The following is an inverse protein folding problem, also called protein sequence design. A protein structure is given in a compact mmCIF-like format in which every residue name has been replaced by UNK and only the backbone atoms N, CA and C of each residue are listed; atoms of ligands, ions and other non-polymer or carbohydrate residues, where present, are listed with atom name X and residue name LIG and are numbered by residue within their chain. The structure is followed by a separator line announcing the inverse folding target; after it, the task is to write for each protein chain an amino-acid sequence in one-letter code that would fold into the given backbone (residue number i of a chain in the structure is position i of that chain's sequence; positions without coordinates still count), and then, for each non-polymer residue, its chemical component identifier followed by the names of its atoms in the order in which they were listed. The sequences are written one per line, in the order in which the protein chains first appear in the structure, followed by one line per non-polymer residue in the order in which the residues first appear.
data_IF_781994235128
#
_entry.id   IF_781994235128
#
_cell.length_a   1.000
_cell.length_b   1.000
_cell.length_c   1.000
_cell.angle_alpha   90.00
_cell.angle_beta   90.00
_cell.angle_gamma   90.00
#
_symmetry.space_group_name_H-M   'P 1'
#
loop_
_entity.id
_entity.type
_entity.pdbx_description
1 polymer ?
#
# COMPACT_ATOMS: atom_id res chain seq x y z
N UNK A 1 12.39 1.70 -11.00
CA UNK A 1 11.17 1.93 -10.91
C UNK A 1 11.27 1.99 -9.19
N UNK A 2 10.16 2.79 -9.16
CA UNK A 2 10.58 3.61 -7.30
C UNK A 2 9.32 2.93 -6.48
N UNK A 3 10.26 2.32 -5.51
CA UNK A 3 9.23 1.57 -4.27
C UNK A 3 8.10 2.43 -3.62
N UNK A 4 6.95 1.59 -3.24
CA UNK A 4 5.71 2.47 -2.48
C UNK A 4 6.84 2.99 -1.20
N UNK A 5 7.57 2.24 -0.88
CA UNK A 5 8.45 3.03 0.71
C UNK A 5 9.16 4.00 0.33
N UNK A 6 9.63 4.90 -0.60
CA UNK A 6 10.34 5.45 -1.12
C UNK A 6 9.46 6.80 -1.16
N UNK A 7 8.66 6.78 -1.61
CA UNK A 7 7.91 7.68 -0.88
C UNK A 7 6.87 8.08 -0.27
N UNK A 8 6.78 7.15 0.74
CA UNK A 8 5.72 7.45 2.20
C UNK A 8 6.88 8.24 3.08
N UNK A 9 6.00 9.16 3.82
CA UNK A 9 6.39 9.60 5.01
C UNK A 9 6.33 8.92 6.21
N UNK A 10 7.20 8.91 7.05
CA UNK A 10 7.01 8.60 8.22
C UNK A 10 7.59 7.01 8.30
N UNK A 11 8.17 6.07 7.09
CA UNK A 11 8.14 4.98 6.99
C UNK A 11 9.26 4.40 7.41
N UNK A 12 9.95 5.02 8.88
CA UNK A 12 11.14 4.56 9.42
C UNK A 12 10.61 2.93 10.16
N UNK A 13 9.26 2.98 10.89
CA UNK A 13 9.09 1.79 11.05
C UNK A 13 9.13 0.77 9.78
N UNK A 14 8.13 1.17 8.88
CA UNK A 14 8.11 -0.50 7.49
C UNK A 14 9.87 -0.38 7.19
N UNK A 15 10.69 0.51 6.75
CA UNK A 15 12.04 0.67 6.35
C UNK A 15 12.65 -0.40 7.32
N UNK A 16 12.46 -1.08 8.45
CA UNK A 16 12.71 -1.83 9.14
C UNK A 16 12.19 -3.40 9.51
N UNK A 17 11.05 -3.12 9.04
CA UNK A 17 10.57 -4.72 8.64
C UNK A 17 10.72 -5.19 7.18
N UNK A 18 10.66 -4.21 6.32
CA UNK A 18 11.16 -4.55 4.80
C UNK A 18 11.65 -3.66 4.25
N UNK A 19 12.94 -4.04 4.77
CA UNK A 19 14.04 -3.15 3.97
C UNK A 19 14.63 -2.86 2.72
N UNK A 20 14.39 -4.11 1.85
CA UNK A 20 14.08 -4.28 0.84
C UNK A 20 12.88 -3.58 -0.13
N UNK A 21 11.66 -2.95 0.53
CA UNK A 21 10.86 -1.91 0.62
C UNK A 21 8.94 -3.52 0.26
N UNK A 22 8.07 -3.25 -0.24
CA UNK A 22 7.44 -3.93 -0.52
C UNK A 22 7.80 -4.97 -1.83
N UNK A 23 7.20 -5.65 -2.07
CA UNK A 23 7.27 -6.79 -2.88
C UNK A 23 6.84 -7.59 -3.45
N UNK A 24 5.79 -7.70 -2.41
CA UNK A 24 4.61 -8.95 -2.64
C UNK A 24 3.74 -8.75 -1.81
N UNK A 25 3.11 -7.16 -2.56
CA UNK A 25 1.99 -6.69 -1.76
C UNK A 25 0.74 -6.91 -2.80
N UNK A 26 -0.50 -6.78 -2.11
CA UNK A 26 -1.77 -6.21 -2.47
C UNK A 26 -2.51 -5.08 -2.60
N UNK A 27 -3.13 -4.36 -3.17
CA UNK A 27 -4.25 -3.33 -2.62
C UNK A 27 -5.50 -3.84 -2.05
N UNK A 28 -5.45 -3.68 -0.73
CA UNK A 28 -6.58 -4.19 -0.22
C UNK A 28 -8.02 -3.35 -0.09
N UNK A 29 -8.00 -2.26 0.28
CA UNK A 29 -9.47 -1.51 -0.04
C UNK A 29 -8.60 0.06 0.48
N UNK A 30 -9.26 0.99 0.17
CA UNK A 30 -9.15 2.41 0.26
C UNK A 30 -10.21 2.94 0.30
N UNK A 31 -10.52 3.79 1.04
CA UNK A 31 -11.44 5.11 1.45
C UNK A 31 -10.82 6.21 0.79
N UNK A 32 -11.71 6.81 0.02
CA UNK A 32 -12.01 8.33 -0.53
C UNK A 32 -12.70 9.24 0.25
N UNK A 33 -12.21 10.55 0.84
CA UNK A 33 -12.78 11.72 1.57
C UNK A 33 -12.93 12.44 0.95
N UNK A 34 -13.42 13.97 1.11
CA UNK A 34 -13.09 14.74 0.38
C UNK A 34 -11.92 15.52 -0.07
N UNK A 35 -10.98 15.21 1.23
CA UNK A 35 -9.66 15.68 0.51
C UNK A 35 -8.14 14.75 0.98
N UNK A 36 -8.81 13.69 1.47
CA UNK A 36 -7.92 12.39 1.59
C UNK A 36 -8.51 11.03 0.69
N UNK A 37 -7.26 10.56 0.74
CA UNK A 37 -7.41 8.46 0.30
C UNK A 37 -6.67 8.05 1.61
N UNK A 38 -7.47 7.07 2.33
CA UNK A 38 -6.87 6.26 3.27
C UNK A 38 -6.59 4.65 2.10
N UNK A 39 -5.38 4.11 1.85
CA UNK A 39 -5.26 3.22 1.48
C UNK A 39 -4.39 1.94 2.39
N UNK A 40 -5.07 0.80 2.02
CA UNK A 40 -4.47 -0.46 2.88
C UNK A 40 -3.63 -1.28 1.82
N UNK A 41 -2.40 -1.29 1.70
CA UNK A 41 -1.53 -2.67 1.27
C UNK A 41 -1.57 -3.27 2.03
N UNK A 42 -2.20 -5.12 1.81
CA UNK A 42 -1.51 -5.71 2.44
C UNK A 42 -0.46 -6.71 1.45
N UNK A 43 1.01 -6.55 2.99
CA UNK A 43 2.23 -7.49 2.51
C UNK A 43 2.01 -9.38 3.03
N UNK A 44 2.42 -9.22 2.15
CA UNK A 44 2.19 -11.54 2.15
C UNK A 44 3.50 -11.71 2.32
N UNK A 45 4.82 -11.14 2.48
CA UNK A 45 6.38 -11.07 2.71
C UNK A 45 6.43 -11.12 4.22
N UNK A 46 6.99 -12.03 5.09
CA UNK A 46 7.40 -12.43 6.67
C UNK A 46 8.08 -11.02 6.31
N UNK A 47 7.82 -10.34 7.35
CA UNK A 47 8.93 -9.13 8.31
C UNK A 47 10.00 -9.66 8.55
N UNK A 48 11.40 -8.85 8.18
CA UNK A 48 12.73 -9.11 8.23
C UNK A 48 13.25 -8.99 9.32
N UNK A 49 12.06 -8.35 10.87
CA UNK A 49 12.45 -8.18 12.30
C UNK A 49 11.29 -8.86 12.81
N UNK A 50 10.77 -9.87 13.71
CA UNK A 50 9.79 -10.05 14.32
C UNK A 50 9.37 -8.73 15.29
N UNK A 51 7.95 -8.63 15.20
CA UNK A 51 7.39 -7.09 15.68
C UNK A 51 6.40 -8.15 17.42
N UNK A 52 7.20 -8.06 18.04
CA UNK A 52 6.65 -8.63 19.51
C UNK A 52 4.81 -8.27 19.81
N UNK A 53 4.79 -7.72 19.19
CA UNK A 53 3.34 -7.30 19.49
C UNK A 53 2.18 -8.27 18.85
N UNK A 54 2.86 -8.86 17.33
CA UNK A 54 2.26 -9.70 16.39
C UNK A 54 2.21 -11.03 16.66
N UNK A 55 2.66 -11.10 17.36
CA UNK A 55 3.20 -12.81 17.33
C UNK A 55 3.68 -13.78 16.34
N UNK A 56 3.38 -14.85 16.26
CA UNK A 56 4.11 -15.91 15.73
C UNK A 56 3.29 -15.89 13.54
N UNK A 57 4.30 -15.40 12.77
CA UNK A 57 3.91 -15.55 11.29
C UNK A 57 4.09 -17.30 10.84
N UNK A 58 3.02 -17.29 10.22
CA UNK A 58 2.09 -18.80 9.68
C UNK A 58 1.17 -19.09 10.37
N UNK A 59 1.46 -18.46 11.64
CA UNK A 59 0.38 -19.09 12.86
C UNK A 59 -0.79 -18.44 13.55
N UNK A 60 -0.50 -16.94 13.51
CA UNK A 60 -1.23 -16.24 14.08
C UNK A 60 -1.29 -15.13 13.41
N UNK A 61 -0.83 -14.87 11.86
CA UNK A 61 -0.61 -14.03 11.05
C UNK A 61 0.25 -14.50 9.61
N UNK A 62 -0.04 -14.32 9.26
CA UNK A 62 0.31 -14.23 7.39
C UNK A 62 -0.08 -13.09 6.51
N UNK A 63 -0.55 -11.96 7.10
CA UNK A 63 -0.60 -10.56 6.13
C UNK A 63 -0.06 -9.59 7.13
N UNK A 64 0.42 -8.74 6.44
CA UNK A 64 0.79 -7.11 7.53
C UNK A 64 0.08 -6.36 6.43
N UNK A 65 -1.25 -5.96 6.67
CA UNK A 65 -1.72 -4.79 6.27
C UNK A 65 -1.74 -3.28 6.88
N UNK A 66 -0.82 -2.70 5.86
CA UNK A 66 0.05 -1.49 6.08
C UNK A 66 -1.35 -0.41 5.48
N UNK A 67 -1.35 0.99 6.01
CA UNK A 67 -2.22 1.78 6.52
C UNK A 67 -1.38 3.11 6.28
N UNK A 68 -1.90 3.59 4.64
CA UNK A 68 -1.36 4.84 4.44
C UNK A 68 -2.27 6.09 3.91
N UNK A 69 -2.19 7.30 4.30
CA UNK A 69 -2.86 8.46 4.22
C UNK A 69 -2.67 9.22 2.91
N UNK A 70 -2.95 9.12 2.10
CA UNK A 70 -2.73 10.37 1.26
C UNK A 70 -3.82 11.27 1.14
N UNK A 71 -2.47 12.76 1.14
CA UNK A 71 -3.38 14.10 1.33
C UNK A 71 -3.43 15.11 0.21
N UNK A 72 -4.60 15.73 0.25
CA UNK A 72 -4.59 16.39 -0.94
C UNK A 72 -4.59 15.97 -2.70
N UNK A 73 -5.83 15.20 -2.72
CA UNK A 73 -6.51 14.57 -4.01
C UNK A 73 -6.62 15.88 -4.93
N UNK A 74 -5.26 15.78 -5.74
CA UNK A 74 -5.82 16.46 -7.34
C UNK A 74 -6.45 15.35 -8.28
N UNK A 75 -6.17 14.05 -8.12
CA UNK A 75 -6.95 13.20 -9.23
C UNK A 75 -6.94 11.84 -8.54
N UNK A 76 -8.20 11.31 -8.53
CA UNK A 76 -8.31 9.73 -8.40
C UNK A 76 -9.13 9.27 -9.82
N UNK A 77 -9.03 8.19 -10.12
CA UNK A 77 -9.38 7.38 -11.26
C UNK A 77 -9.42 5.55 -11.10
N UNK A 78 -10.57 5.47 -10.76
CA UNK A 78 -10.69 4.10 -10.43
C UNK A 78 -11.60 3.65 -11.72
N UNK A 79 -11.21 2.59 -12.28
CA UNK A 79 -11.56 1.36 -13.35
C UNK A 79 -11.86 0.08 -12.89
N UNK A 80 -12.92 -0.06 -13.11
CA UNK A 80 -13.43 -1.89 -12.97
C UNK A 80 -12.57 -2.62 -11.80
N UNK A 81 -12.51 -1.20 -10.14
CA UNK A 81 -12.09 -2.03 -9.19
C UNK A 81 -12.69 -3.60 -8.97
N UNK A 82 -13.96 -3.94 -8.89
CA UNK A 82 -14.66 -5.11 -8.85
C UNK A 82 -14.00 -6.60 -9.06
N UNK A 83 -13.06 -6.47 -9.96
CA UNK A 83 -12.32 -7.18 -10.75
C UNK A 83 -10.82 -7.44 -10.09
N UNK A 84 -10.54 -6.22 -9.42
CA UNK A 84 -9.40 -7.34 -7.99
C UNK A 84 -9.52 -7.54 -7.83
N UNK A 85 -9.08 -9.06 -7.56
CA UNK A 85 -9.17 -10.31 -6.48
C UNK A 85 -8.29 -10.11 -5.37
N UNK A 86 -8.04 -8.94 -5.26
CA UNK A 86 -6.59 -9.51 -4.45
C UNK A 86 -5.65 -9.82 -5.22
N UNK A 87 -5.39 -9.40 -5.87
CA UNK A 87 -4.12 -10.55 -6.71
C UNK A 87 -3.10 -9.68 -6.56
N UNK A 88 -2.35 -10.30 -5.73
CA UNK A 88 -0.51 -9.80 -5.68
C UNK A 88 0.14 -9.44 -6.77
N UNK A 89 -0.12 -9.75 -8.34
CA UNK A 89 0.20 -9.38 -9.79
C UNK A 89 -0.71 -8.36 -10.05
N UNK A 90 0.34 -6.97 -10.36
CA UNK A 90 -0.27 -5.97 -10.66
C UNK A 90 1.04 -5.18 -11.47
N UNK A 91 0.71 -4.48 -12.13
CA UNK A 91 2.16 -3.47 -12.93
C UNK A 91 1.91 -2.37 -12.13
N UNK A 92 2.74 -1.82 -10.90
CA UNK A 92 2.50 -0.40 -10.46
C UNK A 92 3.56 0.34 -11.23
N UNK A 93 2.86 1.94 -11.03
CA UNK A 93 4.08 2.89 -11.92
C UNK A 93 3.77 4.31 -10.50
N UNK A 94 4.77 4.51 -10.25
CA UNK A 94 4.93 5.44 -9.36
C UNK A 94 6.19 6.53 -9.46
N UNK A 95 5.91 7.77 -9.35
CA UNK A 95 6.52 9.06 -10.18
C UNK A 95 5.78 10.55 -9.42
N UNK A 96 6.80 10.95 -9.44
CA UNK A 96 6.93 12.24 -8.88
C UNK A 96 6.68 13.49 -10.20
N UNK A 97 5.20 14.08 -10.53
CA UNK A 97 5.50 14.94 -11.36
C UNK A 97 4.20 16.12 -11.36
N UNK A 98 5.30 17.77 -11.12
CA UNK A 98 5.00 18.83 -10.50
C UNK A 98 4.22 19.24 -9.32
N UNK A 99 4.99 18.46 -8.78
CA UNK A 99 5.03 18.58 -7.14
C UNK A 99 3.82 17.63 -6.36
N UNK A 100 3.38 17.10 -7.50
CA UNK A 100 2.57 15.68 -7.18
C UNK A 100 3.02 14.08 -7.17
N UNK A 101 2.61 13.69 -6.13
CA UNK A 101 2.76 12.40 -5.74
C UNK A 101 1.73 11.32 -7.07
N UNK A 102 2.60 10.54 -7.83
CA UNK A 102 1.82 9.73 -8.88
C UNK A 102 1.66 8.56 -8.64
N UNK A 103 0.58 7.64 -7.94
CA UNK A 103 0.43 5.97 -8.19
C UNK A 103 -0.27 5.85 -9.05
N UNK A 104 0.05 4.96 -9.37
CA UNK A 104 -0.80 3.76 -10.31
C UNK A 104 -0.47 2.23 -10.09
N UNK A 105 -1.81 1.63 -10.28
CA UNK A 105 -1.55 0.60 -9.79
C UNK A 105 -2.70 -0.40 -11.07
N UNK A 106 -2.34 -1.22 -11.63
CA UNK A 106 -2.72 -1.51 -13.11
C UNK A 106 -2.69 -3.21 -12.63
N UNK A 107 -4.32 -3.90 -12.90
CA UNK A 107 -4.41 -5.27 -13.03
C UNK A 107 -4.66 -5.80 -14.63
N UNK A 108 -5.10 -7.13 -15.05
CA UNK A 108 -5.55 -7.53 -16.36
C UNK A 108 -6.64 -6.68 -16.93
N UNK A 109 -7.84 -6.16 -15.98
CA UNK A 109 -9.18 -5.46 -16.51
C UNK A 109 -9.36 -4.59 -15.27
N UNK A 110 -8.27 -4.27 -14.65
CA UNK A 110 -8.92 -3.38 -13.76
C UNK A 110 -7.62 -1.79 -13.46
N UNK A 111 -7.89 -0.96 -13.05
CA UNK A 111 -6.90 0.37 -13.32
C UNK A 111 -7.28 0.90 -12.17
N UNK A 112 -6.21 1.82 -11.27
CA UNK A 112 -6.14 2.89 -10.23
C UNK A 112 -5.22 3.72 -10.56
N UNK A 113 -5.59 5.10 -10.47
CA UNK A 113 -4.74 5.94 -10.65
C UNK A 113 -4.86 7.15 -9.42
N UNK A 114 -3.93 7.87 -8.68
CA UNK A 114 -3.92 8.90 -7.87
C UNK A 114 -3.19 9.82 -7.99
N UNK A 115 -3.54 10.91 -8.09
CA UNK A 115 -2.37 11.89 -7.86
C UNK A 115 -2.69 13.02 -6.73
N UNK A 116 -1.53 12.77 -5.71
CA UNK A 116 -1.34 13.43 -4.25
C UNK A 116 -0.29 14.37 -3.69
N UNK A 117 -0.64 15.18 -2.71
CA UNK A 117 0.72 15.84 -2.27
C UNK A 117 1.69 15.29 -1.15
N UNK A 118 1.06 14.14 -0.31
CA UNK A 118 1.60 13.32 0.05
C UNK A 118 1.05 12.19 0.37
N UNK A 119 1.98 11.10 0.84
CA UNK A 119 1.18 9.75 1.43
C UNK A 119 2.19 9.53 2.45
N UNK A 120 1.45 9.11 3.76
CA UNK A 120 2.30 9.50 5.21
C UNK A 120 1.33 7.52 5.96
N UNK A 121 2.46 7.31 6.28
CA UNK A 121 2.39 5.78 7.16
C UNK A 121 1.62 6.47 8.64
N UNK A 122 0.18 5.60 8.70
CA UNK A 122 -0.39 5.86 9.82
C UNK A 122 -0.49 4.41 10.82
N UNK A 123 -0.51 3.35 10.24
CA UNK A 123 -0.28 1.86 11.22
C UNK A 123 -0.20 0.86 9.94
N UNK A 124 0.49 -0.43 11.32
CA UNK A 124 -0.04 -1.61 10.71
C UNK A 124 -1.19 -3.28 11.58
N UNK A 125 -1.55 -3.59 10.44
CA UNK A 125 -2.39 -4.31 11.58
C UNK A 125 -2.17 -5.93 11.08
N UNK A 126 -2.66 -7.01 11.56
CA UNK A 126 -1.82 -8.41 10.99
C UNK A 126 -2.89 -9.57 11.22
N UNK A 127 -3.08 -10.10 10.62
CA UNK A 127 -4.54 -11.57 10.55
C UNK A 127 -3.76 -12.80 9.08
N UNK A 128 -4.74 -13.39 9.47
CA UNK A 128 -4.51 -14.61 8.79
C UNK A 128 -5.31 -14.46 7.47
N UNK A 129 -5.10 -14.81 6.09
CA UNK A 129 -5.56 -14.85 5.06
C UNK A 129 -6.67 -15.95 5.09
N UNK A 130 -7.95 -15.67 4.71
CA UNK A 130 -8.94 -16.93 4.97
C UNK A 130 -9.27 -17.75 3.57
#
# INVERSE_FOLDING_TARGET
MMNILDIVDNSTFLNKIYPDGLVHFSLGNFVLTQDRITMVLHEETEPAIRVEKWSEWGKDYNIVAIELLGTVIHKATINNWQNNKESVSFEQDIFVQDDQLNIQFKGVDWHIEFALSTLVFQRCSTYLKS
#
